data_IF_554609594179
#
_entry.id   IF_554609594179
#
_cell.length_a   1.000
_cell.length_b   1.000
_cell.length_c   1.000
_cell.angle_alpha   90.00
_cell.angle_beta   90.00
_cell.angle_gamma   90.00
#
_symmetry.space_group_name_H-M   'P 1'
#
loop_
_entity.id
_entity.type
_entity.pdbx_description
1 polymer ?
#
# COMPACT_ATOMS: atom_id res chain seq x y z
N UNK A 1 13.50 -7.30 8.78
CA UNK A 1 12.55 -6.27 8.19
C UNK A 1 12.55 -5.09 8.84
N UNK A 2 13.26 -3.69 7.71
CA UNK A 2 13.51 -2.33 8.55
C UNK A 2 12.21 -1.74 8.63
N UNK A 3 11.94 -1.24 9.97
CA UNK A 3 10.85 -0.79 10.40
C UNK A 3 11.13 0.99 9.28
N UNK A 4 10.06 1.26 8.74
CA UNK A 4 10.03 2.35 7.87
C UNK A 4 9.78 3.54 9.25
N UNK A 5 10.46 4.05 9.61
CA UNK A 5 10.29 5.32 10.49
C UNK A 5 9.60 6.28 9.83
N UNK A 6 10.13 6.75 8.91
CA UNK A 6 9.59 8.00 8.00
C UNK A 6 7.97 7.64 7.91
N UNK A 7 7.72 6.54 7.35
CA UNK A 7 6.24 6.08 7.39
C UNK A 7 5.46 6.05 8.75
N UNK A 8 5.51 5.35 9.51
CA UNK A 8 5.10 5.60 10.42
C UNK A 8 5.09 7.23 10.82
N UNK A 9 6.04 7.99 11.11
CA UNK A 9 6.09 9.34 11.75
C UNK A 9 4.67 9.98 10.88
N UNK A 10 4.67 9.41 9.76
CA UNK A 10 3.45 10.61 8.80
C UNK A 10 2.76 10.06 9.12
N UNK A 11 2.11 9.07 9.10
CA UNK A 11 0.94 8.07 9.63
C UNK A 11 0.32 8.49 11.45
N UNK A 12 1.43 8.50 12.08
CA UNK A 12 1.34 9.30 13.45
C UNK A 12 0.54 10.71 13.29
N UNK A 13 1.44 11.78 12.67
CA UNK A 13 0.71 12.91 12.33
C UNK A 13 -0.39 13.27 11.83
N UNK A 14 -0.25 11.96 10.72
CA UNK A 14 -2.00 12.33 10.15
C UNK A 14 -3.24 12.11 10.87
N UNK A 15 -3.15 11.27 12.11
CA UNK A 15 -3.70 10.57 13.25
C UNK A 15 -4.11 12.06 13.96
N UNK A 16 -2.62 12.82 14.39
CA UNK A 16 -2.26 13.47 15.30
C UNK A 16 -3.50 14.99 14.78
N UNK A 17 -3.55 14.95 13.94
CA UNK A 17 -4.66 15.99 12.78
C UNK A 17 -6.10 15.93 13.06
N UNK A 18 -6.34 14.51 12.56
CA UNK A 18 -7.57 13.83 12.63
C UNK A 18 -8.14 14.05 14.19
N UNK A 19 -7.71 13.45 14.91
CA UNK A 19 -8.03 13.22 16.77
C UNK A 19 -8.07 14.77 16.99
N UNK A 20 -6.89 15.59 16.88
CA UNK A 20 -7.45 16.98 16.93
C UNK A 20 -8.91 17.63 16.10
N UNK A 21 -9.17 17.30 15.08
CA UNK A 21 -10.02 17.56 14.52
C UNK A 21 -11.50 17.04 15.14
N UNK A 22 -11.44 15.95 15.11
CA UNK A 22 -12.30 15.44 16.12
C UNK A 22 -12.93 15.41 17.32
N UNK A 23 -12.36 15.84 18.26
CA UNK A 23 -12.22 16.10 19.64
C UNK A 23 -12.38 18.27 19.73
N UNK A 24 -12.68 18.15 18.53
CA UNK A 24 -13.13 19.93 18.41
C UNK A 24 -11.71 21.22 18.81
N UNK A 25 -10.22 20.22 18.90
CA UNK A 25 -9.37 20.82 19.30
C UNK A 25 -8.87 21.28 17.65
N UNK A 26 -9.43 22.12 17.14
CA UNK A 26 -8.73 22.42 15.68
C UNK A 26 -7.24 22.80 15.02
N UNK A 27 -6.69 22.95 16.20
CA UNK A 27 -5.15 23.81 15.79
C UNK A 27 -4.07 23.39 17.18
N UNK A 28 -3.05 22.34 15.87
CA UNK A 28 -1.95 21.68 16.50
C UNK A 28 -0.90 22.87 16.39
N UNK A 29 0.10 23.29 17.50
CA UNK A 29 1.46 23.98 17.19
C UNK A 29 2.11 22.86 17.33
N UNK A 30 3.59 23.13 16.40
CA UNK A 30 4.72 22.78 15.89
C UNK A 30 5.33 22.08 17.27
N UNK A 31 5.82 22.79 18.71
CA UNK A 31 5.71 22.69 20.18
C UNK A 31 5.33 21.17 19.98
N UNK A 32 3.70 21.26 20.26
CA UNK A 32 2.64 20.52 20.95
C UNK A 32 3.21 18.84 19.80
N UNK A 33 3.33 18.85 18.32
CA UNK A 33 3.54 18.13 17.43
C UNK A 33 4.48 16.90 17.64
N UNK A 34 5.85 17.77 18.33
CA UNK A 34 7.13 17.30 18.40
C UNK A 34 7.39 16.95 20.32
N UNK A 35 6.81 16.81 20.93
CA UNK A 35 6.49 16.83 21.95
C UNK A 35 5.33 15.61 22.51
N UNK A 36 3.85 15.18 21.68
CA UNK A 36 3.08 14.27 21.56
C UNK A 36 3.42 12.97 20.61
N UNK A 37 3.98 13.52 19.48
CA UNK A 37 3.91 12.80 18.56
C UNK A 37 5.07 11.81 18.24
N UNK A 38 5.32 11.00 18.37
CA UNK A 38 6.26 9.81 18.50
C UNK A 38 7.21 9.87 16.90
N UNK A 39 8.20 9.46 17.18
CA UNK A 39 9.11 9.85 16.45
C UNK A 39 10.01 11.27 15.92
N UNK A 40 9.69 12.38 16.49
CA UNK A 40 10.31 13.35 16.65
C UNK A 40 11.37 13.71 17.44
N UNK A 41 10.16 13.66 18.94
CA UNK A 41 11.50 14.26 19.80
C UNK A 41 12.35 13.16 20.17
N UNK A 42 12.60 11.86 19.80
CA UNK A 42 13.68 10.83 19.76
C UNK A 42 13.33 10.36 18.22
N UNK A 43 14.75 9.71 17.81
CA UNK A 43 15.20 8.83 17.12
C UNK A 43 14.69 7.80 17.09
N UNK A 44 13.44 6.90 16.83
CA UNK A 44 13.24 5.46 16.96
C UNK A 44 14.15 4.58 16.32
N UNK A 45 15.18 4.92 15.70
CA UNK A 45 16.41 3.97 15.74
C UNK A 45 17.49 4.08 16.77
N UNK A 46 17.82 5.59 17.04
CA UNK A 46 19.04 5.38 17.72
C UNK A 46 18.59 5.53 19.24
N UNK A 47 17.25 6.22 19.27
CA UNK A 47 17.28 6.07 20.84
C UNK A 47 17.16 7.87 21.40
N UNK A 48 18.17 8.47 20.57
CA UNK A 48 18.44 9.70 21.11
C UNK A 48 17.53 10.70 21.04
N UNK A 49 17.69 11.70 21.79
CA UNK A 49 16.92 12.89 21.97
C UNK A 49 17.41 13.87 20.65
N UNK A 50 16.44 14.44 19.64
CA UNK A 50 16.48 15.85 18.96
C UNK A 50 16.61 17.06 19.29
N UNK A 51 17.42 17.94 18.87
CA UNK A 51 17.20 19.05 19.74
C UNK A 51 15.97 19.86 19.11
N UNK A 52 15.44 20.59 19.53
CA UNK A 52 14.17 21.45 18.93
C UNK A 52 14.21 21.75 17.64
N UNK A 53 15.19 22.28 17.35
CA UNK A 53 15.37 22.65 15.85
C UNK A 53 15.32 21.62 14.63
N UNK A 54 16.43 20.54 15.34
CA UNK A 54 15.53 19.33 14.26
C UNK A 54 14.86 18.61 14.18
N UNK A 55 14.11 18.74 15.49
CA UNK A 55 12.74 18.28 15.53
C UNK A 55 11.92 18.88 14.18
N UNK A 56 11.87 20.44 14.48
CA UNK A 56 10.90 21.51 13.85
C UNK A 56 11.18 21.17 12.40
N UNK A 57 12.45 20.95 12.04
CA UNK A 57 13.15 21.08 10.28
C UNK A 57 12.39 19.61 10.27
N UNK A 58 12.25 18.74 10.70
CA UNK A 58 11.97 17.39 10.68
C UNK A 58 10.33 17.70 10.00
N UNK A 59 9.80 18.27 11.12
CA UNK A 59 7.85 18.26 11.27
C UNK A 59 7.78 19.22 9.77
N UNK A 60 8.60 20.68 9.29
CA UNK A 60 8.45 21.10 8.45
C UNK A 60 8.64 20.23 6.51
N UNK A 61 9.51 19.31 7.19
CA UNK A 61 9.91 18.29 6.06
C UNK A 61 8.47 17.12 6.01
N UNK A 62 8.02 16.64 6.75
CA UNK A 62 6.67 15.43 6.79
C UNK A 62 5.46 16.38 6.54
N UNK A 63 5.28 17.51 7.00
CA UNK A 63 4.00 18.39 6.65
C UNK A 63 4.24 18.68 5.00
N UNK A 64 5.63 18.91 4.71
CA UNK A 64 5.33 19.24 2.74
C UNK A 64 5.03 17.57 2.29
N UNK A 65 5.51 16.60 3.01
CA UNK A 65 5.16 15.19 2.06
C UNK A 65 4.11 15.50 2.46
N UNK A 66 2.99 15.76 3.51
CA UNK A 66 2.01 15.32 4.04
C UNK A 66 0.61 16.32 2.80
N UNK A 67 1.37 17.27 2.74
CA UNK A 67 0.70 18.32 1.19
C UNK A 67 0.52 17.79 0.42
N UNK A 68 1.91 17.07 0.07
CA UNK A 68 2.22 16.65 -1.56
C UNK A 68 0.98 15.39 -1.54
N UNK A 69 0.88 14.78 -0.85
CA UNK A 69 -0.30 13.60 -0.57
C UNK A 69 -1.54 13.84 -0.25
N UNK A 70 -1.60 15.20 -0.73
CA UNK A 70 -3.36 15.55 -0.39
C UNK A 70 -3.96 15.62 0.75
N UNK A 71 -2.97 15.82 2.00
CA UNK A 71 -3.34 16.07 3.11
C UNK A 71 -3.38 17.51 3.36
N UNK A 72 -4.66 18.34 3.42
CA UNK A 72 -5.04 19.38 3.53
C UNK A 72 -4.97 20.13 4.93
N UNK A 73 -3.49 20.61 4.78
CA UNK A 73 -2.70 21.15 6.43
C UNK A 73 -2.65 22.80 6.06
N UNK A 74 -3.73 23.39 6.63
CA UNK A 74 -3.22 25.34 6.47
C UNK A 74 -2.34 25.76 7.58
N UNK A 75 -1.72 26.64 7.41
CA UNK A 75 -0.63 26.96 8.73
C UNK A 75 -2.21 28.53 8.88
N UNK A 76 -2.32 28.73 10.86
CA UNK A 76 -2.72 29.56 11.37
C UNK A 76 -2.02 30.61 11.99
N UNK A 77 -2.06 31.84 11.84
CA UNK A 77 -1.11 32.59 12.75
C UNK A 77 -2.12 32.91 13.81
N UNK A 78 -1.47 32.36 14.85
CA UNK A 78 -2.44 33.20 16.29
C UNK A 78 -1.68 33.54 16.58
N UNK A 79 -2.13 35.00 17.76
CA UNK A 79 -1.37 35.96 18.45
C UNK A 79 -0.26 35.37 19.20
N UNK A 80 -0.24 34.74 19.28
CA UNK A 80 1.30 34.50 19.92
C UNK A 80 1.88 33.43 19.28
N UNK A 81 1.54 32.49 18.44
CA UNK A 81 2.04 30.77 18.38
C UNK A 81 1.97 30.48 16.81
N UNK A 82 2.72 30.08 15.24
CA UNK A 82 1.83 29.43 14.46
C UNK A 82 1.00 28.02 14.52
N UNK A 83 0.22 28.38 14.50
CA UNK A 83 -0.50 26.84 14.47
C UNK A 83 -0.83 26.21 13.21
N UNK A 84 -0.90 24.82 13.49
CA UNK A 84 -1.53 24.08 11.85
C UNK A 84 -2.96 23.43 12.20
N UNK A 85 -3.39 22.92 11.30
CA UNK A 85 -4.91 22.77 11.07
C UNK A 85 -5.02 21.83 9.87
N UNK A 86 -5.95 20.66 10.03
CA UNK A 86 -6.76 19.82 8.93
C UNK A 86 -7.84 20.71 8.41
N UNK A 87 -8.22 21.00 7.69
CA UNK A 87 -9.14 20.96 6.32
C UNK A 87 -10.29 19.98 6.50
N UNK A 88 -10.60 19.82 7.12
CA UNK A 88 -11.51 18.74 7.16
C UNK A 88 -12.85 18.69 6.25
N UNK A 89 -13.24 19.94 6.59
CA UNK A 89 -13.84 20.14 4.52
C UNK A 89 -13.40 19.61 3.72
N UNK A 90 -12.08 19.76 3.34
CA UNK A 90 -11.43 19.76 1.95
C UNK A 90 -10.66 18.13 2.06
N UNK A 91 -10.72 17.68 2.84
CA UNK A 91 -10.25 15.87 3.47
C UNK A 91 -11.21 15.04 3.34
N UNK A 92 -12.49 14.93 2.96
CA UNK A 92 -13.22 13.85 2.06
C UNK A 92 -12.57 14.34 1.17
N UNK A 93 -12.46 12.99 0.10
CA UNK A 93 -12.42 12.65 -1.11
C UNK A 93 -13.83 13.12 -1.43
N UNK A 94 -13.88 14.14 -2.52
CA UNK A 94 -15.05 14.31 -3.51
C UNK A 94 -15.92 13.01 -4.18
N UNK A 95 -17.21 12.56 -3.77
CA UNK A 95 -17.73 11.19 -4.80
C UNK A 95 -16.93 11.31 -6.48
N UNK A 96 -15.97 9.97 -5.81
CA UNK A 96 -15.61 9.96 -7.14
C UNK A 96 -16.27 8.10 -7.50
N UNK A 97 -16.93 8.59 -8.99
CA UNK A 97 -17.84 7.75 -9.87
C UNK A 97 -16.74 6.75 -10.38
N UNK A 98 -16.56 5.42 -10.53
CA UNK A 98 -15.62 4.67 -10.97
C UNK A 98 -16.47 3.85 -12.13
N UNK A 99 -15.94 3.28 -13.28
CA UNK A 99 -16.33 2.46 -14.11
C UNK A 99 -16.01 1.21 -13.09
N UNK A 100 -16.50 0.06 -13.82
CA UNK A 100 -16.39 -1.38 -13.52
C UNK A 100 -14.70 -1.87 -13.66
N UNK A 101 -14.15 -1.17 -14.66
CA UNK A 101 -13.44 -1.96 -14.58
C UNK A 101 -11.88 -0.82 -13.88
N UNK A 102 -12.42 -0.10 -13.78
CA UNK A 102 -11.52 1.12 -12.97
C UNK A 102 -11.47 0.38 -11.28
N UNK A 103 -12.69 0.15 -11.07
CA UNK A 103 -13.28 -0.30 -9.70
C UNK A 103 -12.37 -1.86 -9.18
N UNK A 104 -12.30 -2.20 -10.87
CA UNK A 104 -11.71 -3.82 -10.73
C UNK A 104 -10.18 -3.65 -10.52
N UNK A 105 -9.55 -2.66 -11.17
CA UNK A 105 -8.03 -1.91 -11.30
C UNK A 105 -7.64 -1.90 -9.56
N UNK A 106 -9.00 -0.85 -9.16
CA UNK A 106 -8.34 -0.37 -7.51
C UNK A 106 -8.43 -1.41 -6.87
N UNK A 107 -9.70 -2.42 -6.98
CA UNK A 107 -9.15 -4.01 -6.24
C UNK A 107 -7.74 -4.71 -6.53
N UNK A 108 -7.87 -4.93 -7.29
CA UNK A 108 -6.32 -5.33 -7.17
C UNK A 108 -5.15 -4.72 -7.01
N UNK A 109 -5.22 -3.59 -7.28
CA UNK A 109 -3.88 -2.21 -6.44
C UNK A 109 -4.05 -2.42 -4.61
N UNK A 110 -5.62 -2.74 -4.45
CA UNK A 110 -5.88 -2.22 -2.86
C UNK A 110 -5.44 -3.76 -2.37
N UNK A 111 -4.99 -5.12 -2.92
CA UNK A 111 -4.78 -6.05 -2.63
C UNK A 111 -3.30 -6.25 -2.96
N UNK A 112 -2.70 -5.78 -3.41
CA UNK A 112 -1.34 -5.76 -3.61
C UNK A 112 -0.57 -4.98 -2.82
N UNK A 113 -1.12 -3.78 -2.27
CA UNK A 113 -0.57 -2.67 -1.04
C UNK A 113 -1.03 -3.35 0.13
N UNK A 114 -1.74 -4.42 0.21
CA UNK A 114 -2.01 -4.95 1.66
C UNK A 114 -0.83 -6.08 2.18
N UNK A 115 0.19 -5.98 1.76
CA UNK A 115 1.25 -6.88 1.61
C UNK A 115 2.18 -5.60 3.36
N UNK A 116 2.24 -6.43 4.67
CA UNK A 116 2.82 -6.44 5.70
C UNK A 116 2.76 -5.50 7.12
N UNK A 117 2.26 -4.27 6.16
CA UNK A 117 2.33 -3.39 7.56
C UNK A 117 0.92 -2.03 6.99
N UNK A 118 0.60 -1.59 5.96
CA UNK A 118 -0.72 -0.85 5.34
C UNK A 118 -1.98 -1.29 5.52
N UNK A 119 -2.04 -2.67 6.07
CA UNK A 119 -3.67 -3.01 5.92
C UNK A 119 -4.53 -2.13 6.49
N UNK A 120 -4.52 -1.80 7.42
CA UNK A 120 -5.22 -0.79 8.29
C UNK A 120 -5.47 0.78 7.73
N UNK A 121 -4.80 1.25 7.07
CA UNK A 121 -5.15 2.51 6.21
C UNK A 121 -5.55 2.27 4.98
N UNK A 122 -4.70 1.16 3.97
CA UNK A 122 -6.13 0.37 2.99
C UNK A 122 -7.07 0.12 3.16
N UNK A 123 -7.60 -0.45 4.21
CA UNK A 123 -8.88 -1.03 4.94
C UNK A 123 -10.10 0.39 4.85
N UNK A 124 -9.53 1.82 5.80
CA UNK A 124 -10.31 3.17 5.59
C UNK A 124 -10.38 3.45 4.39
N UNK A 125 -9.55 3.59 3.85
CA UNK A 125 -9.74 3.71 2.26
C UNK A 125 -10.87 3.47 1.40
N UNK A 126 -10.44 1.58 1.27
CA UNK A 126 -11.69 1.25 1.24
C UNK A 126 -12.85 1.04 1.51
N UNK A 127 -13.32 1.45 3.29
CA UNK A 127 -14.57 1.94 3.80
C UNK A 127 -15.00 3.61 2.74
N UNK A 128 -14.12 3.96 2.92
CA UNK A 128 -14.35 5.11 2.20
C UNK A 128 -14.85 5.49 0.33
N UNK A 129 -14.39 4.08 -0.40
CA UNK A 129 -14.81 4.34 -1.42
C UNK A 129 -16.44 3.25 -1.61
N UNK A 130 -16.52 2.55 -0.29
CA UNK A 130 -17.81 1.50 -0.74
C UNK A 130 -19.12 2.76 0.25
N UNK A 131 -18.31 4.03 1.00
CA UNK A 131 -19.56 5.16 1.49
C UNK A 131 -19.53 5.77 0.47
N UNK A 132 -19.34 5.70 -0.79
CA UNK A 132 -19.37 6.70 -2.18
C UNK A 132 -20.60 6.21 -2.66
N UNK A 133 -20.94 4.95 -2.47
CA UNK A 133 -22.42 4.76 -3.22
C UNK A 133 -21.88 3.27 -4.29
N UNK A 134 -20.59 2.77 -4.59
CA UNK A 134 -20.55 1.62 -4.85
C UNK A 134 -21.17 0.53 -4.16
N UNK A 135 -22.37 0.49 -4.29
CA UNK A 135 -23.48 -0.35 -3.63
C UNK A 135 -23.03 -2.03 -5.08
N UNK A 136 -22.34 -2.42 -4.32
CA UNK A 136 -22.34 -3.70 -4.54
C UNK A 136 -23.09 -4.71 -3.52
N UNK A 137 -24.73 -4.71 -3.87
CA UNK A 137 -25.54 -5.62 -3.08
C UNK A 137 -24.50 -6.58 -2.82
N UNK A 138 -24.14 -7.27 -1.64
CA UNK A 138 -23.46 -7.98 -1.19
C UNK A 138 -24.47 -9.65 -1.69
N UNK A 139 -25.75 -9.67 -2.48
CA UNK A 139 -26.26 -10.77 -3.22
C UNK A 139 -25.35 -11.56 -3.69
N UNK A 140 -25.14 -12.39 -3.29
CA UNK A 140 -24.13 -13.10 -3.72
C UNK A 140 -22.92 -12.76 -4.51
N UNK A 141 -22.06 -12.49 -3.92
CA UNK A 141 -20.61 -12.42 -4.31
C UNK A 141 -20.61 -13.87 -4.54
N UNK A 142 -19.91 -14.29 -5.47
CA UNK A 142 -20.01 -15.61 -6.32
C UNK A 142 -18.60 -15.76 -5.25
N UNK A 143 -18.79 -17.08 -4.05
CA UNK A 143 -17.68 -17.54 -3.41
C UNK A 143 -16.75 -17.40 -4.59
N UNK A 144 -15.83 -16.47 -4.62
CA UNK A 144 -14.00 -16.02 -5.45
C UNK A 144 -13.73 -16.81 -4.26
N UNK A 145 -14.03 -17.99 -3.91
CA UNK A 145 -12.49 -18.61 -3.59
C UNK A 145 -11.29 -17.94 -4.43
N UNK A 146 -10.41 -16.66 -4.44
CA UNK A 146 -9.50 -16.75 -5.37
C UNK A 146 -8.90 -17.81 -4.97
N UNK A 147 -8.95 -18.93 -6.12
CA UNK A 147 -7.41 -20.09 -6.09
C UNK A 147 -7.11 -18.83 -7.29
N UNK A 148 -6.63 -17.46 -6.75
CA UNK A 148 -5.95 -16.44 -7.70
C UNK A 148 -4.37 -17.45 -7.16
N UNK A 149 -3.69 -17.78 -8.41
CA UNK A 149 -2.28 -18.26 -7.67
C UNK A 149 -1.01 -17.00 -7.77
N UNK A 150 -1.83 -15.64 -7.09
CA UNK A 150 -1.05 -14.24 -6.68
C UNK A 150 -0.79 -14.52 -5.96
N UNK A 151 -1.37 -15.42 -4.81
CA UNK A 151 -1.20 -15.72 -3.56
C UNK A 151 -0.44 -16.78 -3.28
N UNK A 152 -0.30 -17.40 -4.48
CA UNK A 152 0.56 -18.70 -4.13
C UNK A 152 2.29 -18.62 -4.89
N UNK A 153 1.95 -17.46 -5.53
CA UNK A 153 3.68 -17.55 -5.94
C UNK A 153 4.69 -16.01 -4.97
N UNK A 154 5.42 -15.98 -4.20
CA UNK A 154 6.01 -14.76 -3.77
C UNK A 154 6.84 -13.90 -4.89
N UNK A 155 6.71 -12.51 -4.14
CA UNK A 155 6.94 -11.42 -5.23
C UNK A 155 8.60 -11.85 -5.82
N UNK A 156 9.42 -12.32 -5.16
CA UNK A 156 10.53 -13.02 -5.16
C UNK A 156 10.61 -14.01 -6.35
N UNK A 157 9.75 -14.85 -6.07
CA UNK A 157 9.64 -15.84 -7.66
C UNK A 157 8.91 -15.02 -8.66
N UNK A 158 7.96 -14.49 -8.43
CA UNK A 158 7.56 -13.47 -9.84
C UNK A 158 8.48 -12.73 -10.36
N UNK A 159 9.29 -11.77 -9.43
CA UNK A 159 10.72 -10.99 -10.35
C UNK A 159 11.31 -12.14 -10.85
N UNK A 160 11.51 -12.98 -10.24
CA UNK A 160 12.81 -14.53 -11.06
C UNK A 160 12.09 -14.76 -12.57
N UNK A 161 10.87 -15.07 -12.31
CA UNK A 161 10.23 -15.53 -13.90
C UNK A 161 10.53 -14.07 -14.77
N UNK A 162 9.47 -12.47 -14.72
CA UNK A 162 9.77 -12.43 -15.27
C UNK A 162 11.20 -11.48 -15.76
N UNK A 163 12.51 -11.44 -15.12
CA UNK A 163 13.42 -11.36 -15.30
C UNK A 163 13.93 -12.39 -16.46
N UNK A 164 13.64 -13.48 -16.21
CA UNK A 164 14.17 -14.78 -16.94
C UNK A 164 13.00 -14.62 -18.20
N UNK A 165 12.22 -14.54 -18.43
CA UNK A 165 11.16 -13.90 -20.12
C UNK A 165 12.50 -12.74 -20.60
N UNK A 166 12.57 -11.39 -19.59
CA UNK A 166 13.25 -10.56 -20.23
C UNK A 166 14.60 -10.99 -20.96
N UNK A 167 15.21 -11.52 -20.04
CA UNK A 167 16.90 -11.91 -20.34
C UNK A 167 16.80 -13.43 -21.06
N UNK A 168 16.24 -13.90 -21.65
CA UNK A 168 15.90 -15.14 -22.11
C UNK A 168 16.37 -16.18 -21.70
N UNK A 169 16.58 -16.33 -20.31
CA UNK A 169 17.39 -16.94 -19.30
C UNK A 169 16.31 -18.46 -19.18
N UNK A 170 17.11 -19.70 -19.74
CA UNK A 170 16.15 -20.79 -19.09
C UNK A 170 15.97 -20.82 -17.56
N UNK A 171 14.72 -21.98 -17.13
CA UNK A 171 14.10 -21.74 -16.54
C UNK A 171 13.80 -23.50 -16.03
N UNK A 172 14.62 -23.55 -14.68
CA UNK A 172 14.36 -25.13 -14.36
C UNK A 172 13.21 -24.75 -12.78
N UNK A 173 12.00 -25.58 -12.71
CA UNK A 173 11.15 -25.66 -11.79
C UNK A 173 10.86 -27.22 -11.80
N UNK A 174 9.77 -27.07 -10.39
CA UNK A 174 9.22 -28.35 -10.45
C UNK A 174 7.68 -28.22 -10.22
N UNK A 175 7.16 -29.09 -11.12
CA UNK A 175 5.90 -29.04 -12.03
C UNK A 175 4.82 -30.31 -11.34
N UNK A 176 3.58 -30.26 -11.35
CA UNK A 176 2.75 -31.41 -10.35
C UNK A 176 1.60 -30.70 -11.88
N UNK A 177 1.53 -31.98 -12.69
CA UNK A 177 0.64 -31.96 -13.52
C UNK A 177 -0.78 -32.12 -12.79
N UNK A 178 -1.06 -32.91 -11.86
CA UNK A 178 -2.61 -32.84 -10.93
C UNK A 178 -1.99 -32.84 -9.54
N UNK A 179 -2.81 -32.72 -8.68
CA UNK A 179 -2.44 -32.83 -6.91
C UNK A 179 -2.41 -34.48 -6.71
N UNK A 180 -2.56 -35.11 -7.32
CA UNK A 180 -1.75 -36.84 -7.21
C UNK A 180 -0.52 -37.19 -8.10
N UNK A 181 -0.43 -36.21 -8.81
CA UNK A 181 0.96 -36.69 -8.85
C UNK A 181 2.42 -36.74 -8.56
N UNK A 182 3.34 -37.28 -8.82
CA UNK A 182 4.41 -37.08 -8.65
C UNK A 182 5.30 -35.69 -8.55
N UNK A 183 5.60 -34.84 -8.39
CA UNK A 183 6.50 -34.12 -8.94
C UNK A 183 7.26 -34.18 -9.92
N UNK A 184 7.36 -33.56 -10.85
CA UNK A 184 8.59 -33.37 -11.93
C UNK A 184 9.24 -32.49 -12.18
N UNK A 185 10.58 -32.46 -12.24
CA UNK A 185 11.38 -31.20 -12.61
C UNK A 185 11.31 -31.03 -14.30
N UNK A 186 11.20 -29.94 -14.20
CA UNK A 186 11.08 -29.36 -15.80
C UNK A 186 11.67 -28.01 -16.26
N UNK A 187 12.73 -28.13 -17.31
CA UNK A 187 13.23 -26.88 -17.90
C UNK A 187 12.14 -26.62 -18.79
N UNK A 188 12.66 -25.23 -18.95
CA UNK A 188 12.17 -24.18 -20.25
C UNK A 188 12.64 -23.33 -20.55
N UNK A 189 12.34 -22.55 -21.63
CA UNK A 189 12.85 -21.22 -22.07
C UNK A 189 11.70 -20.50 -21.93
N UNK A 190 11.32 -19.34 -21.22
CA UNK A 190 10.01 -18.63 -20.65
C UNK A 190 10.08 -17.56 -21.97
N UNK A 191 8.37 -17.57 -22.59
CA UNK A 191 8.21 -16.37 -23.25
C UNK A 191 7.66 -15.44 -22.45
N UNK A 192 6.91 -15.55 -21.33
CA UNK A 192 6.07 -14.84 -20.59
C UNK A 192 4.77 -15.73 -19.71
N UNK A 193 4.05 -14.46 -18.66
CA UNK A 193 2.84 -14.93 -17.76
C UNK A 193 1.68 -14.06 -18.76
N UNK A 194 1.29 -15.33 -18.45
CA UNK A 194 -0.29 -14.83 -19.36
C UNK A 194 -1.02 -15.47 -18.17
N UNK A 195 -2.26 -14.30 -18.60
CA UNK A 195 -3.86 -15.08 -17.31
C UNK A 195 -4.66 -14.97 -18.08
N UNK A 196 -5.26 -16.46 -17.89
CA UNK A 196 -6.50 -17.00 -18.24
C UNK A 196 -7.60 -18.04 -17.51
N UNK A 197 -8.34 -17.51 -17.30
CA UNK A 197 -9.94 -17.50 -16.67
C UNK A 197 -9.65 -17.69 -14.64
N UNK A 198 -8.66 -16.27 -14.79
CA UNK A 198 -8.48 -16.10 -13.32
C UNK A 198 -7.40 -17.57 -13.16
N UNK A 199 -6.47 -17.61 -13.80
CA UNK A 199 -5.13 -18.60 -13.60
C UNK A 199 -3.65 -18.22 -14.38
N UNK A 200 -2.99 -18.04 -13.72
CA UNK A 200 -1.68 -17.83 -13.93
C UNK A 200 -0.68 -18.98 -14.96
N UNK A 201 -0.51 -18.59 -16.13
CA UNK A 201 0.14 -19.36 -16.73
C UNK A 201 1.41 -19.02 -17.38
N UNK A 202 2.74 -19.91 -17.26
CA UNK A 202 3.82 -19.50 -17.58
C UNK A 202 4.06 -19.97 -19.05
N UNK A 203 4.16 -19.49 -19.81
CA UNK A 203 4.19 -19.72 -21.37
C UNK A 203 5.40 -19.89 -21.87
N UNK A 204 6.12 -21.13 -22.52
CA UNK A 204 7.63 -21.22 -23.29
C UNK A 204 7.66 -22.70 -24.00
N UNK A 205 8.73 -22.63 -24.17
CA UNK A 205 9.54 -23.75 -24.89
C UNK A 205 9.80 -24.43 -24.05
N UNK A 206 9.06 -25.70 -23.82
CA UNK A 206 9.41 -26.61 -22.85
C UNK A 206 10.39 -28.03 -23.58
N UNK A 207 11.56 -28.23 -23.07
CA UNK A 207 12.72 -28.84 -24.27
C UNK A 207 12.45 -29.98 -23.61
N UNK A 208 12.17 -30.92 -22.92
CA UNK A 208 11.52 -32.07 -22.46
C UNK A 208 10.57 -32.88 -23.32
N UNK A 209 9.53 -31.93 -23.62
CA UNK A 209 8.81 -32.25 -24.27
C UNK A 209 9.15 -31.82 -25.56
N UNK A 210 9.79 -31.17 -25.95
CA UNK A 210 9.76 -30.82 -27.48
C UNK A 210 8.37 -29.98 -28.49
N UNK A 211 7.26 -29.68 -27.30
CA UNK A 211 6.09 -29.87 -28.09
C UNK A 211 6.29 -27.79 -28.58
N UNK A 212 5.81 -27.35 -29.35
CA UNK A 212 5.75 -26.24 -30.04
C UNK A 212 4.77 -25.19 -29.38
#
# INVERSE_FOLDING_TARGET
MKKDTVMERIVNVTFAFLNAESRGHRYLTAEWIIEHVEGYKKNPETGETRSYEAAHQLFKRDRTALLRAGVPIETVATNAQTAYRLQAEEYPLKKVNFTAEEATVLALAGQMGLGDELATFSRSGWTKIAASGIDRELTATPRFHPVNDWNSLSASHFDAILEACRSNKRLRFEYLRNKASAPQWRTMDPWGIVSHRDRLYLVGFDIERQEK
#
